data_IF_930571853918
#
_entry.id   IF_930571853918
#
_cell.length_a   1.000
_cell.length_b   1.000
_cell.length_c   1.000
_cell.angle_alpha   90.00
_cell.angle_beta   90.00
_cell.angle_gamma   90.00
#
_symmetry.space_group_name_H-M   'P 1'
#
loop_
_entity.id
_entity.type
_entity.pdbx_description
1 polymer ?
#
# COMPACT_ATOMS: atom_id res chain seq x y z
N UNK A 1 2.51 12.37 0.65
CA UNK A 1 1.13 11.74 0.16
C UNK A 1 1.96 10.79 -0.13
N UNK A 2 1.78 9.69 -0.06
CA UNK A 2 2.45 8.39 -0.85
C UNK A 2 1.21 7.88 -1.88
N UNK A 3 1.38 8.03 -3.26
CA UNK A 3 0.68 7.99 -4.03
C UNK A 3 0.81 6.31 -4.78
N UNK A 4 -0.18 5.17 -4.39
CA UNK A 4 -0.09 4.13 -4.49
C UNK A 4 -1.05 3.75 -6.20
N UNK A 5 -0.38 3.13 -6.90
CA UNK A 5 -1.01 2.00 -7.86
C UNK A 5 -2.28 0.98 -7.35
N UNK A 6 -3.41 1.59 -7.65
CA UNK A 6 -4.66 0.77 -7.16
C UNK A 6 -5.06 -0.22 -8.23
N UNK A 7 -5.05 -1.49 -7.93
CA UNK A 7 -5.67 -2.39 -9.03
C UNK A 7 -6.66 -2.25 -8.92
N UNK A 8 -7.61 -1.99 -8.30
CA UNK A 8 -9.13 -1.86 -7.99
C UNK A 8 -9.73 -0.96 -9.17
N UNK A 9 -9.24 0.51 -8.96
CA UNK A 9 -8.92 1.35 -9.41
C UNK A 9 -8.37 1.76 -10.65
N UNK A 10 -7.31 0.29 -11.47
CA UNK A 10 -6.16 0.86 -12.24
C UNK A 10 -5.72 2.39 -12.57
N UNK A 11 -5.43 3.32 -11.46
CA UNK A 11 -4.81 3.89 -11.17
C UNK A 11 -4.22 4.49 -10.43
N UNK A 12 -3.03 5.50 -10.53
CA UNK A 12 -2.57 5.78 -9.13
C UNK A 12 -3.56 6.79 -8.29
N UNK A 13 -3.68 6.35 -7.32
CA UNK A 13 -4.52 7.14 -5.99
C UNK A 13 -3.53 6.99 -4.67
N UNK A 14 -4.12 8.21 -3.86
CA UNK A 14 -3.53 8.01 -2.81
C UNK A 14 -3.57 7.07 -1.53
N UNK A 15 -2.61 7.06 -1.15
CA UNK A 15 -2.30 5.55 -0.11
C UNK A 15 -2.30 6.53 1.32
N UNK A 16 -3.43 6.23 1.87
CA UNK A 16 -3.81 6.59 3.47
C UNK A 16 -3.69 5.81 4.30
N UNK A 17 -3.22 6.10 5.21
CA UNK A 17 -2.48 5.25 6.61
C UNK A 17 -1.67 4.26 5.74
N UNK A 18 -0.57 4.70 5.33
CA UNK A 18 0.67 3.80 5.29
C UNK A 18 1.14 3.91 6.01
N UNK A 19 1.41 2.08 6.73
CA UNK A 19 2.31 1.97 7.66
C UNK A 19 3.47 0.85 7.81
N UNK A 20 4.06 0.97 8.02
CA UNK A 20 5.32 -0.43 7.90
C UNK A 20 4.95 -1.64 8.45
N UNK A 21 4.69 -2.76 8.23
CA UNK A 21 4.43 -4.17 8.80
C UNK A 21 5.71 -4.92 7.76
N UNK A 22 5.97 -5.28 8.99
CA UNK A 22 6.93 -6.29 8.67
C UNK A 22 6.37 -7.71 8.35
N UNK A 23 5.90 -8.65 7.24
CA UNK A 23 5.88 -10.03 6.87
C UNK A 23 6.68 -10.91 7.73
N UNK A 24 6.05 -12.44 8.15
CA UNK A 24 6.82 -13.31 8.73
C UNK A 24 7.86 -13.93 7.85
N UNK A 25 8.14 -13.47 6.87
CA UNK A 25 9.11 -13.73 5.94
C UNK A 25 10.12 -12.83 6.10
N UNK A 26 10.64 -12.04 7.32
CA UNK A 26 11.59 -11.09 7.21
C UNK A 26 11.29 -9.97 6.28
N UNK A 27 10.34 -9.59 5.48
CA UNK A 27 10.28 -8.29 4.24
C UNK A 27 9.70 -7.29 5.03
N UNK A 28 9.83 -6.47 4.85
CA UNK A 28 8.96 -5.26 4.97
C UNK A 28 8.23 -4.98 4.12
N UNK A 29 7.12 -4.38 4.20
CA UNK A 29 6.01 -3.65 3.26
C UNK A 29 5.38 -2.75 3.85
N UNK A 30 4.81 -1.52 2.94
CA UNK A 30 4.21 -0.43 3.16
C UNK A 30 2.61 -0.83 3.06
N UNK A 31 1.91 -1.26 4.21
CA UNK A 31 0.70 -1.31 4.44
C UNK A 31 -0.63 -0.02 4.43
N UNK A 32 -0.95 0.27 2.83
CA UNK A 32 -1.80 1.29 3.42
C UNK A 32 -3.18 0.93 2.67
N UNK A 33 -3.94 2.07 2.36
CA UNK A 33 -5.55 1.80 2.49
C UNK A 33 -5.84 3.01 0.94
N UNK A 34 -6.49 2.65 0.01
CA UNK A 34 -6.74 3.32 -1.06
C UNK A 34 -7.84 4.22 -0.72
N UNK A 35 -7.68 5.75 -0.72
CA UNK A 35 -8.89 6.93 -0.51
C UNK A 35 -10.02 6.45 -1.46
N UNK A 36 -9.96 5.92 -2.35
CA UNK A 36 -10.71 6.19 -3.33
C UNK A 36 -12.16 4.53 -3.03
N UNK A 37 -11.61 3.67 -3.22
CA UNK A 37 -12.15 1.86 -2.93
C UNK A 37 -11.95 1.30 -1.37
N UNK A 38 -11.36 2.16 -0.63
CA UNK A 38 -10.71 1.97 1.00
C UNK A 38 -10.21 0.41 1.05
N UNK A 39 -9.59 0.01 -0.03
CA UNK A 39 -8.77 -1.32 -0.70
C UNK A 39 -7.49 -0.92 0.33
N UNK A 40 -7.17 -2.02 1.25
CA UNK A 40 -5.80 -2.48 1.24
C UNK A 40 -4.88 -2.64 0.30
N UNK A 41 -4.13 -1.89 0.42
CA UNK A 41 -2.87 -1.89 -0.84
C UNK A 41 -1.48 -2.34 -0.05
N UNK A 42 -0.74 -3.22 -0.45
CA UNK A 42 0.81 -3.58 -0.20
C UNK A 42 1.64 -3.10 -1.14
N UNK A 43 2.32 -1.88 -0.71
CA UNK A 43 3.74 -2.04 -1.36
C UNK A 43 4.99 -2.72 -0.60
N UNK A 44 5.36 -3.31 -0.80
CA UNK A 44 6.22 -4.66 -0.73
C UNK A 44 7.63 -3.26 -0.82
N UNK A 45 8.02 -2.79 0.47
CA UNK A 45 9.53 -2.42 0.02
C UNK A 45 10.56 -3.29 0.15
N UNK A 46 11.18 -3.60 -1.56
CA UNK A 46 12.35 -4.51 -1.76
C UNK A 46 13.26 -3.20 -1.00
N UNK A 47 13.93 -3.83 0.24
CA UNK A 47 15.33 -3.34 0.48
C UNK A 47 15.99 -2.50 -0.78
#
# INVERSE_FOLDING_TARGET
MAKGYCMKCKAKREMVDVKEVTMKNGRKANKGVCSSCNTNMFCILKK
#
